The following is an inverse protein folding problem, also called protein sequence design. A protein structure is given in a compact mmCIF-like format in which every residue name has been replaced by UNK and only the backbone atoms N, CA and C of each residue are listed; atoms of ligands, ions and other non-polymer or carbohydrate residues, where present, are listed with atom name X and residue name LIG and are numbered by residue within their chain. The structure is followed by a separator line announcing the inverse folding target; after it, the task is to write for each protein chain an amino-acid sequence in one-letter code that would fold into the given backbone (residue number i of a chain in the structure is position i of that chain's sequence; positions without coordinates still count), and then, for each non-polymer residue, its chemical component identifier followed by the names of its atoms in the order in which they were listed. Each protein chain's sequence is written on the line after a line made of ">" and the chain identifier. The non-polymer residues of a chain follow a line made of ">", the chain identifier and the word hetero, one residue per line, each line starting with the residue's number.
data_IF_922799225545
#
_entry.id   IF_922799225545
#
_cell.length_a   1.000
_cell.length_b   1.000
_cell.length_c   1.000
_cell.angle_alpha   90.00
_cell.angle_beta   90.00
_cell.angle_gamma   90.00
#
_symmetry.space_group_name_H-M   'P 1'
#
loop_
_entity.id
_entity.type
_entity.pdbx_description
1 polymer ?
#
# COMPACT_ATOMS: atom_id res chain seq x y z
N UNK A 1 -8.92 -13.89 -2.31
CA UNK A 1 -9.98 -14.43 -2.08
C UNK A 1 -10.36 -15.67 -2.65
N UNK A 2 -9.69 -16.00 -4.04
CA UNK A 2 -10.93 -16.76 -5.08
C UNK A 2 -9.75 -18.18 -4.30
N UNK A 3 -9.09 -18.44 -3.89
CA UNK A 3 -8.63 -19.43 -2.97
C UNK A 3 -9.17 -20.33 -1.81
N UNK A 4 -9.13 -18.82 -1.06
CA UNK A 4 -10.55 -19.36 0.49
C UNK A 4 -11.56 -20.01 0.28
N UNK A 5 -12.16 -19.04 -0.94
CA UNK A 5 -13.96 -20.02 -1.87
C UNK A 5 -13.33 -21.09 -2.77
N UNK A 6 -12.70 -21.15 -2.68
CA UNK A 6 -12.21 -22.50 -3.74
C UNK A 6 -12.95 -22.29 -5.19
N UNK A 7 -12.51 -20.66 -5.65
CA UNK A 7 -12.98 -20.23 -6.80
C UNK A 7 -14.54 -19.45 -7.34
N UNK A 8 -15.33 -19.65 -5.64
CA UNK A 8 -16.58 -19.67 -5.76
C UNK A 8 -16.78 -17.70 -5.87
N UNK A 9 -15.76 -16.52 -5.73
CA UNK A 9 -15.77 -15.67 -5.51
C UNK A 9 -15.01 -14.78 -5.73
N UNK A 10 -14.85 -13.74 -6.80
CA UNK A 10 -13.60 -13.19 -7.41
C UNK A 10 -14.02 -11.49 -7.38
N UNK A 11 -13.08 -11.23 -6.11
CA UNK A 11 -13.64 -9.93 -6.04
C UNK A 11 -12.35 -9.15 -5.44
N UNK A 12 -11.92 -7.63 -5.70
CA UNK A 12 -11.22 -7.11 -4.95
C UNK A 12 -11.47 -6.11 -3.99
N UNK A 13 -10.84 -5.24 -3.40
CA UNK A 13 -11.61 -3.82 -2.74
C UNK A 13 -10.73 -2.52 -3.39
N UNK A 14 -11.37 -1.25 -2.91
CA UNK A 14 -10.98 -0.20 -3.73
C UNK A 14 -9.69 0.07 -3.58
N UNK A 15 -9.19 0.05 -2.31
CA UNK A 15 -7.84 0.82 -2.08
C UNK A 15 -6.79 -0.64 -3.17
N UNK A 16 -6.93 -1.93 -3.64
CA UNK A 16 -5.89 -3.18 -4.11
C UNK A 16 -6.23 -2.14 -5.57
N UNK A 17 -7.73 -2.46 -5.96
CA UNK A 17 -8.04 -1.30 -7.60
C UNK A 17 -7.66 -0.08 -7.85
N UNK A 18 -7.31 0.63 -6.78
CA UNK A 18 -6.45 2.00 -7.12
C UNK A 18 -5.02 1.85 -7.26
N UNK A 19 -4.11 0.84 -7.28
CA UNK A 19 -2.99 0.66 -7.24
C UNK A 19 -2.81 -0.02 -8.93
N UNK A 20 -3.97 -0.34 -9.48
CA UNK A 20 -3.92 -1.60 -10.89
C UNK A 20 -3.10 -0.58 -11.86
N UNK A 21 -3.65 1.31 -12.08
CA UNK A 21 -3.41 1.36 -13.34
C UNK A 21 -4.69 1.23 -14.23
N UNK A 22 -5.87 0.63 -13.84
CA UNK A 22 -6.76 0.02 -14.52
C UNK A 22 -8.22 0.77 -14.05
N UNK A 23 -7.69 1.26 -12.73
CA UNK A 23 -9.18 1.85 -11.82
C UNK A 23 -9.53 3.18 -11.91
N UNK A 24 -10.98 3.54 -12.19
CA UNK A 24 -10.70 5.46 -12.13
C UNK A 24 -10.91 5.15 -10.71
N UNK A 25 -10.36 6.35 -10.08
CA UNK A 25 -10.55 6.67 -8.79
C UNK A 25 -11.33 7.52 -8.35
N UNK A 26 -11.65 8.25 -9.26
CA UNK A 26 -13.00 9.34 -9.62
C UNK A 26 -14.32 8.21 -9.31
N UNK A 27 -14.82 7.97 -10.80
CA UNK A 27 -15.93 7.46 -10.46
C UNK A 27 -15.67 5.87 -9.63
N UNK A 28 -14.55 5.15 -9.69
CA UNK A 28 -15.28 4.06 -8.42
C UNK A 28 -15.34 2.48 -9.68
N UNK A 29 -14.63 2.72 -10.60
CA UNK A 29 -14.78 1.43 -11.96
C UNK A 29 -13.60 1.31 -12.63
N UNK A 30 -13.90 0.20 -13.13
CA UNK A 30 -12.88 0.08 -13.69
C UNK A 30 -12.96 0.79 -15.14
N UNK A 31 -11.45 1.40 -15.66
CA UNK A 31 -11.57 2.50 -16.70
C UNK A 31 -11.69 1.50 -18.05
N UNK A 32 -12.63 1.68 -19.24
CA UNK A 32 -12.71 1.08 -20.00
C UNK A 32 -11.97 1.56 -21.27
N UNK A 33 -11.32 2.71 -21.38
CA UNK A 33 -10.47 3.17 -22.26
C UNK A 33 -8.85 2.46 -22.26
N UNK A 34 -8.51 2.35 -20.85
CA UNK A 34 -7.32 1.89 -20.04
C UNK A 34 -7.59 0.21 -20.59
N UNK A 35 -8.49 -0.32 -20.33
CA UNK A 35 -8.84 -1.72 -21.20
C UNK A 35 -8.89 -1.74 -22.71
N UNK A 36 -8.92 -0.93 -22.61
CA UNK A 36 -9.17 -1.05 -24.44
C UNK A 36 -7.61 -0.46 -25.18
N UNK A 37 -6.73 0.16 -24.52
CA UNK A 37 -5.49 0.66 -24.71
C UNK A 37 -4.63 -0.75 -24.59
N UNK A 38 -4.65 -1.32 -23.76
CA UNK A 38 -4.12 -2.80 -22.61
C UNK A 38 -4.19 -4.04 -23.84
N UNK A 39 -5.27 -3.50 -24.25
CA UNK A 39 -6.30 -5.15 -24.85
C UNK A 39 -6.34 -5.97 -23.49
N UNK A 40 -7.13 -5.74 -22.40
CA UNK A 40 -7.14 -6.37 -21.44
C UNK A 40 -9.10 -6.88 -21.26
N UNK A 41 -9.50 -7.82 -21.47
CA UNK A 41 -10.93 -8.27 -21.68
C UNK A 41 -11.31 -8.25 -19.75
N UNK A 42 -12.56 -7.20 -20.09
CA UNK A 42 -13.05 -6.65 -18.89
C UNK A 42 -13.42 -7.99 -18.10
N UNK A 43 -13.90 -8.89 -18.44
CA UNK A 43 -14.23 -10.17 -17.90
C UNK A 43 -13.33 -11.10 -17.30
N UNK A 44 -12.59 -10.79 -17.12
CA UNK A 44 -10.98 -10.92 -16.33
C UNK A 44 -11.08 -10.62 -15.26
N UNK A 45 -11.67 -9.25 -14.90
CA UNK A 45 -11.49 -8.52 -13.80
C UNK A 45 -12.92 -8.81 -12.47
N UNK A 46 -12.08 -8.54 -11.28
CA UNK A 46 -12.42 -8.55 -10.52
C UNK A 46 -13.88 -7.75 -10.07
N UNK A 47 -15.08 -8.01 -9.38
CA UNK A 47 -15.91 -7.48 -8.80
C UNK A 47 -15.01 -6.41 -7.82
N UNK A 48 -15.10 -4.83 -7.73
CA UNK A 48 -14.70 -4.62 -6.67
C UNK A 48 -15.75 -4.03 -6.07
N UNK A 49 -15.32 -4.13 -4.48
CA UNK A 49 -15.90 -4.17 -2.77
C UNK A 49 -15.78 -2.91 -2.23
N UNK A 50 -15.98 -2.74 -1.08
CA UNK A 50 -15.89 -1.76 0.25
C UNK A 50 -14.94 -2.97 1.18
N UNK A 51 -14.28 -2.13 1.57
CA UNK A 51 -12.68 -2.92 2.32
C UNK A 51 -13.18 -3.53 3.59
N UNK A 52 -14.48 -3.38 3.76
CA UNK A 52 -15.06 -3.72 5.58
C UNK A 52 -16.58 -4.41 5.00
N UNK A 53 -16.92 -5.80 4.47
CA UNK A 53 -18.14 -6.31 4.20
C UNK A 53 -17.94 -8.06 3.92
N UNK A 54 -18.86 -8.60 4.31
CA UNK A 54 -18.94 -9.40 3.86
C UNK A 54 -18.61 -10.29 2.77
N UNK A 55 -17.75 -10.45 2.35
CA UNK A 55 -17.27 -10.89 0.45
C UNK A 55 -17.90 -12.25 0.76
N UNK A 56 -17.91 -13.39 1.95
CA UNK A 56 -17.91 -14.70 1.28
C UNK A 56 -17.96 -15.36 2.37
N UNK A 57 -17.67 -16.73 2.52
CA UNK A 57 -16.76 -17.76 3.89
C UNK A 57 -15.84 -19.06 3.39
N UNK A 58 -14.84 -19.03 4.13
CA UNK A 58 -13.73 -19.77 3.62
C UNK A 58 -14.58 -21.12 3.78
N UNK A 59 -13.94 -21.89 2.91
CA UNK A 59 -14.06 -23.51 3.02
C UNK A 59 -12.90 -24.36 3.78
N UNK A 60 -12.39 -24.03 5.18
CA UNK A 60 -11.65 -25.24 5.89
C UNK A 60 -11.98 -25.88 5.74
N UNK A 61 -11.75 -27.39 5.23
CA UNK A 61 -11.22 -28.72 5.77
C UNK A 61 -12.70 -29.44 5.05
N UNK A 62 -12.92 -28.45 3.86
CA UNK A 62 -13.98 -29.72 3.07
C UNK A 62 -15.71 -30.25 3.58
N UNK A 63 -16.46 -30.65 2.95
CA UNK A 63 -17.39 -31.05 3.42
C UNK A 63 -17.59 -31.59 5.06
N UNK A 64 -17.71 -30.24 5.84
CA UNK A 64 -18.69 -30.64 7.42
C UNK A 64 -17.19 -29.88 7.60
N UNK A 65 -16.32 -29.24 7.19
CA UNK A 65 -15.44 -28.29 7.71
C UNK A 65 -15.96 -26.92 8.27
N UNK A 66 -15.08 -25.94 8.80
CA UNK A 66 -15.92 -24.57 8.98
C UNK A 66 -15.97 -23.55 8.12
N UNK A 67 -17.18 -22.72 8.24
CA UNK A 67 -17.24 -21.70 7.40
C UNK A 67 -16.95 -20.37 8.17
N UNK A 68 -15.77 -19.74 7.97
CA UNK A 68 -15.66 -18.12 8.49
C UNK A 68 -15.83 -17.12 7.62
N UNK A 69 -16.32 -16.28 7.55
CA UNK A 69 -16.73 -15.34 6.94
C UNK A 69 -15.43 -14.21 6.78
N UNK A 70 -14.94 -13.88 5.27
CA UNK A 70 -13.87 -13.14 5.44
C UNK A 70 -14.58 -11.84 4.90
N UNK A 71 -14.17 -10.69 6.38
CA UNK A 71 -14.98 -9.68 6.19
C UNK A 71 -14.01 -8.28 5.75
N UNK A 72 -12.43 -8.29 5.46
CA UNK A 72 -11.83 -7.27 5.16
C UNK A 72 -10.62 -8.03 4.44
N UNK A 73 -10.83 -6.65 3.51
CA UNK A 73 -9.52 -6.96 2.26
C UNK A 73 -9.28 -5.41 1.82
N UNK A 74 -7.74 -4.51 2.39
CA UNK A 74 -7.31 -3.60 1.97
C UNK A 74 -5.78 -3.97 1.78
N UNK A 75 -5.07 -3.15 0.68
CA UNK A 75 -4.28 -2.91 0.58
C UNK A 75 -2.75 -2.93 1.83
N UNK A 76 -1.98 -3.31 1.49
CA UNK A 76 -1.19 -3.64 3.19
C UNK A 76 -1.09 -1.72 3.69
N UNK A 77 -0.31 -1.12 2.71
CA UNK A 77 -0.24 0.37 3.04
C UNK A 77 -1.69 0.86 3.58
N UNK A 78 -2.66 0.58 3.49
CA UNK A 78 -4.17 1.51 3.20
C UNK A 78 -4.59 0.58 4.79
N UNK A 79 -4.15 -0.50 4.65
CA UNK A 79 -4.52 -1.66 5.80
C UNK A 79 -3.58 -1.13 7.16
N UNK A 80 -2.32 -0.65 7.00
CA UNK A 80 -2.01 0.06 8.31
C UNK A 80 -1.91 1.70 8.70
N UNK A 81 -2.46 1.93 7.22
CA UNK A 81 -3.14 3.52 7.86
C UNK A 81 -4.84 2.74 8.32
N UNK A 82 -5.16 2.51 8.15
CA UNK A 82 -6.68 2.16 9.38
C UNK A 82 -6.35 1.42 10.28
N UNK A 83 -5.07 0.41 10.61
CA UNK A 83 -4.66 0.18 11.81
C UNK A 83 -4.23 1.14 12.69
N UNK A 84 -3.86 2.38 12.18
CA UNK A 84 -3.35 3.13 12.76
C UNK A 84 -4.05 4.37 13.52
N UNK A 85 -5.69 3.91 13.54
CA UNK A 85 -6.75 4.72 13.68
C UNK A 85 -6.72 6.15 12.53
N UNK A 86 -6.30 5.91 11.74
CA UNK A 86 -6.10 7.22 10.71
C UNK A 86 -6.75 7.03 9.70
N UNK A 87 -8.19 7.27 10.08
CA UNK A 87 -9.52 7.01 9.18
C UNK A 87 -10.26 8.21 9.15
N UNK A 88 -9.73 9.53 9.01
CA UNK A 88 -9.92 10.73 8.97
C UNK A 88 -9.45 11.71 8.24
N UNK A 89 -9.68 12.86 7.79
CA UNK A 89 -8.99 13.89 6.74
C UNK A 89 -8.11 14.52 7.78
N UNK A 90 -6.43 14.40 7.47
CA UNK A 90 -5.83 15.28 8.21
C UNK A 90 -4.75 14.51 8.76
N UNK A 91 -5.24 13.03 9.01
CA UNK A 91 -4.39 12.12 9.63
C UNK A 91 -3.61 11.44 8.96
N UNK A 92 -2.28 10.82 9.20
CA UNK A 92 -1.03 10.39 8.45
C UNK A 92 -0.40 9.30 9.24
N UNK A 93 0.31 8.69 8.55
CA UNK A 93 1.14 7.72 9.32
C UNK A 93 2.74 7.61 7.75
N UNK A 94 3.99 7.23 8.81
CA UNK A 94 4.84 6.88 7.95
C UNK A 94 5.21 5.76 8.61
N UNK A 95 5.38 4.72 7.07
CA UNK A 95 5.85 3.09 7.98
C UNK A 95 7.30 3.06 7.47
N UNK A 96 8.58 2.83 8.29
CA UNK A 96 10.10 2.62 8.28
C UNK A 96 10.16 1.30 8.00
N UNK A 97 10.99 0.57 6.76
CA UNK A 97 11.41 -0.30 6.48
C UNK A 97 12.44 -0.13 5.50
N UNK A 98 12.66 -1.04 4.88
CA UNK A 98 13.23 -1.16 3.45
C UNK A 98 13.39 -0.17 2.65
N UNK A 99 11.81 0.35 2.37
CA UNK A 99 11.86 1.60 1.83
C UNK A 99 10.65 2.41 2.79
N UNK A 100 10.36 3.87 2.75
CA UNK A 100 9.30 4.96 3.37
C UNK A 100 8.08 4.73 3.12
N UNK A 101 7.03 4.90 3.65
CA UNK A 101 5.92 4.48 2.91
C UNK A 101 5.06 5.72 3.55
N UNK A 102 4.75 7.07 3.49
CA UNK A 102 3.54 7.66 3.74
C UNK A 102 2.68 8.08 3.32
N UNK A 103 1.36 8.01 4.27
CA UNK A 103 0.06 7.72 3.74
C UNK A 103 -0.66 9.03 4.42
N UNK A 104 -1.48 9.87 3.84
CA UNK A 104 -1.97 11.41 4.24
C UNK A 104 -3.79 10.85 3.65
N UNK A 105 -4.42 10.54 4.81
CA UNK A 105 -5.54 10.49 4.54
C UNK A 105 -6.04 11.84 4.24
N UNK A 106 -6.92 11.70 3.35
CA UNK A 106 -7.62 13.43 2.25
C UNK A 106 -8.94 13.10 2.70
N UNK A 107 -9.45 12.30 3.03
CA UNK A 107 -10.87 12.26 3.80
C UNK A 107 -11.56 11.78 1.60
N UNK A 108 -12.91 12.44 1.47
CA UNK A 108 -13.55 12.32 0.44
C UNK A 108 -13.11 13.07 -0.42
N UNK A 109 -11.60 13.60 -0.65
CA UNK A 109 -11.42 14.72 -1.60
C UNK A 109 -10.04 13.87 -1.89
N UNK A 110 -10.63 13.51 -3.30
CA UNK A 110 -9.04 13.48 -4.17
C UNK A 110 -8.18 14.36 -4.29
N UNK A 111 -6.83 14.82 -4.43
CA UNK A 111 -6.14 15.47 -4.14
C UNK A 111 -5.25 15.08 -5.19
N UNK A 112 -5.07 16.00 -5.91
CA UNK A 112 -4.03 15.91 -7.26
C UNK A 112 -2.42 16.39 -6.86
N UNK A 113 -1.37 15.86 -6.36
CA UNK A 113 -0.37 16.44 -6.12
C UNK A 113 0.36 17.06 -7.15
N UNK A 114 1.16 17.99 -7.20
CA UNK A 114 2.45 18.76 -8.07
C UNK A 114 3.32 18.23 -7.56
N UNK A 115 3.90 17.77 -6.24
CA UNK A 115 4.82 17.11 -6.18
C UNK A 115 5.40 15.81 -5.96
N UNK A 116 4.82 15.21 -7.15
CA UNK A 116 5.37 13.76 -7.57
C UNK A 116 4.73 12.71 -6.11
N UNK A 117 3.49 13.32 -5.36
CA UNK A 117 2.87 12.07 -4.35
C UNK A 117 1.53 11.45 -5.71
N UNK A 118 0.95 10.64 -4.91
CA UNK A 118 0.11 9.69 -5.62
C UNK A 118 -1.41 9.60 -4.86
N UNK A 119 -2.14 9.94 -5.99
CA UNK A 119 -3.31 10.05 -5.04
C UNK A 119 -4.09 8.80 -5.13
N UNK A 120 -4.39 8.37 -4.03
CA UNK A 120 -4.99 6.90 -4.16
C UNK A 120 -6.28 6.20 -3.14
N UNK A 121 -6.97 5.40 -3.24
CA UNK A 121 -8.06 5.24 -2.55
C UNK A 121 -7.50 4.72 -1.43
N UNK A 122 -8.16 5.38 -0.07
CA UNK A 122 -7.92 4.42 1.52
C UNK A 122 -9.55 3.80 1.87
N UNK A 123 -9.37 3.83 2.65
CA UNK A 123 -10.73 2.78 3.71
C UNK A 123 -11.01 3.96 5.23
N UNK A 124 -12.70 4.42 4.60
CA UNK A 124 -12.81 4.99 5.87
C UNK A 124 -12.98 4.05 7.59
N UNK A 125 -13.39 4.66 8.84
CA UNK A 125 -14.13 3.75 9.59
C UNK A 125 -15.30 2.94 9.37
N UNK A 126 -15.90 3.13 8.47
CA UNK A 126 -17.03 2.49 7.74
C UNK A 126 -16.74 1.24 7.00
N UNK A 127 -15.32 1.12 6.35
CA UNK A 127 -14.62 0.43 5.22
C UNK A 127 -14.93 1.30 4.43
N UNK A 128 -15.84 1.97 3.62
CA UNK A 128 -16.00 2.92 2.86
C UNK A 128 -14.90 3.64 2.03
N UNK A 129 -15.16 3.60 0.64
CA UNK A 129 -13.80 4.28 0.01
C UNK A 129 -13.69 5.55 -0.28
N UNK A 130 -12.57 5.74 0.52
CA UNK A 130 -12.28 7.54 0.59
C UNK A 130 -10.75 7.81 0.24
N UNK A 131 -9.98 8.66 0.37
CA UNK A 131 -8.73 9.05 -0.56
C UNK A 131 -7.71 9.32 0.47
N UNK A 132 -6.36 8.70 -0.19
CA UNK A 132 -5.60 9.37 0.75
C UNK A 132 -4.37 9.78 -0.25
N UNK A 133 -3.07 10.79 0.18
CA UNK A 133 -1.97 10.67 -0.49
C UNK A 133 -1.11 10.27 0.25
N UNK A 134 -0.39 9.29 -1.04
CA UNK A 134 1.00 8.45 -0.56
C UNK A 134 2.26 9.09 -1.48
N UNK A 135 3.13 8.89 -0.48
CA UNK A 135 4.88 9.45 -0.91
C UNK A 135 5.26 7.64 -0.74
N UNK A 136 6.00 7.04 -2.18
CA UNK A 136 6.78 5.87 -1.51
C UNK A 136 7.80 6.58 -2.12
N UNK A 137 8.83 6.26 -1.06
CA UNK A 137 10.18 6.33 -1.22
C UNK A 137 10.67 4.64 -1.09
N UNK A 138 11.09 4.38 -2.49
CA UNK A 138 11.43 2.91 -2.19
C UNK A 138 12.98 2.53 -1.64
N UNK A 139 13.49 3.45 -1.23
CA UNK A 139 15.28 2.83 -1.10
C UNK A 139 15.01 3.99 0.58
N UNK A 140 14.95 3.43 1.57
CA UNK A 140 15.38 3.99 2.51
C UNK A 140 16.45 3.09 3.84
N UNK A 141 15.58 1.61 4.23
CA UNK A 141 16.57 0.53 4.72
C UNK A 141 17.24 0.16 3.89
N UNK A 142 16.96 0.27 2.23
CA UNK A 142 18.07 -0.97 1.77
C UNK A 142 19.25 -0.29 1.15
N UNK A 143 19.44 1.59 1.38
CA UNK A 143 20.57 1.90 1.24
C UNK A 143 21.31 2.01 2.56
N UNK A 144 20.73 1.05 4.16
CA UNK A 144 21.81 0.49 4.86
C UNK A 144 22.48 -0.75 4.76
N UNK A 145 21.53 -1.48 3.85
CA UNK A 145 21.73 -2.77 3.89
C UNK A 145 22.33 -3.04 2.58
N UNK A 146 22.51 -1.97 1.66
CA UNK A 146 23.50 -1.66 0.49
C UNK A 146 24.98 -1.10 0.92
N UNK A 147 25.49 -0.48 2.10
CA UNK A 147 26.32 0.26 2.83
C UNK A 147 26.87 -1.08 3.34
N UNK A 148 26.01 -1.84 4.03
CA UNK A 148 26.86 -3.22 5.12
C UNK A 148 27.04 -4.14 4.27
N UNK A 149 26.05 -4.58 2.99
CA UNK A 149 26.39 -5.94 2.12
C UNK A 149 27.71 -5.79 1.09
N UNK A 150 27.68 -4.30 -0.06
CA UNK A 150 27.75 -4.32 -0.82
C UNK A 150 29.38 -3.16 -0.27
N UNK A 151 29.12 -2.56 -0.06
CA UNK A 151 30.03 -1.80 0.58
C UNK A 151 31.23 -1.80 1.99
N UNK A 152 30.63 -2.96 2.39
CA UNK A 152 31.19 -3.47 4.00
C UNK A 152 31.58 -2.40 4.77
N UNK A 153 30.93 -1.20 4.73
CA UNK A 153 31.89 0.13 5.40
C UNK A 153 31.37 -0.02 6.92
N UNK A 154 29.84 -0.33 7.25
CA UNK A 154 29.22 -1.17 8.41
C UNK A 154 28.96 -2.48 8.30
N UNK A 155 29.35 -3.23 9.51
CA UNK A 155 29.20 -4.59 9.87
C UNK A 155 28.22 -4.86 10.29
N UNK A 156 27.45 -4.50 11.66
CA UNK A 156 25.66 -4.52 11.60
C UNK A 156 24.94 -3.06 11.41
N UNK A 157 23.62 -3.34 11.16
CA UNK A 157 22.59 -2.28 11.28
C UNK A 157 23.35 -1.43 12.32
N UNK A 158 23.16 -2.34 13.59
CA UNK A 158 23.56 -1.14 15.05
C UNK A 158 24.68 -0.38 14.86
N UNK A 159 25.58 -0.67 13.74
CA UNK A 159 26.91 0.51 13.33
C UNK A 159 26.43 1.77 13.34
N UNK A 160 25.53 1.85 12.10
CA UNK A 160 24.61 2.85 11.79
C UNK A 160 25.11 4.02 12.45
N UNK A 161 24.22 4.00 13.70
CA UNK A 161 23.66 4.63 14.79
C UNK A 161 24.73 4.84 15.96
N UNK A 162 25.60 4.21 15.82
CA UNK A 162 26.98 3.77 16.65
C UNK A 162 27.62 5.15 16.31
N UNK A 163 28.16 5.35 14.56
CA UNK A 163 29.30 5.99 13.72
C UNK A 163 28.19 7.62 13.50
N UNK A 164 27.03 7.88 13.59
CA UNK A 164 26.40 9.13 13.92
C UNK A 164 26.59 9.50 14.96
N UNK A 165 26.78 8.86 16.27
CA UNK A 165 26.52 9.25 17.66
C UNK A 165 28.21 9.98 17.21
N UNK A 166 29.19 9.38 16.65
CA UNK A 166 30.57 9.57 16.81
C UNK A 166 30.72 11.11 16.25
N UNK A 167 30.58 11.11 14.92
CA UNK A 167 31.03 11.66 13.66
C UNK A 167 29.77 12.57 13.10
N UNK A 168 29.29 13.39 14.26
CA UNK A 168 28.20 14.45 13.91
C UNK A 168 28.48 15.58 13.23
N UNK A 169 29.27 16.15 13.21
CA UNK A 169 29.63 17.30 12.54
C UNK A 169 30.62 16.96 11.15
N UNK A 170 30.80 16.01 10.41
CA UNK A 170 31.32 15.53 9.08
C UNK A 170 30.21 15.13 8.48
N UNK A 171 29.03 14.44 8.59
CA UNK A 171 27.94 13.98 7.92
C UNK A 171 27.40 15.09 7.55
N UNK A 172 27.34 16.77 8.03
CA UNK A 172 26.55 17.91 7.66
C UNK A 172 27.16 18.32 6.14
N UNK A 173 28.30 17.72 5.61
CA UNK A 173 28.91 18.20 4.53
C UNK A 173 28.78 17.61 3.19
N UNK A 174 28.48 15.89 3.64
CA UNK A 174 27.82 14.99 2.64
C UNK A 174 26.35 14.60 2.47
N UNK A 175 26.05 14.71 1.61
CA UNK A 175 24.60 14.35 0.75
C UNK A 175 24.68 13.05 -0.10
N UNK A 176 24.26 11.57 0.55
CA UNK A 176 24.01 11.01 -0.21
C UNK A 176 22.66 10.59 -0.43
N UNK A 177 22.73 10.85 -2.04
CA UNK A 177 20.96 10.08 -2.65
C UNK A 177 20.96 8.86 -3.28
N UNK A 178 20.35 7.66 -2.49
CA UNK A 178 20.16 6.44 -2.88
C UNK A 178 19.34 6.51 -4.01
N UNK A 179 19.27 6.31 -5.54
CA UNK A 179 18.21 6.24 -6.25
C UNK A 179 17.87 4.70 -6.57
N UNK A 180 16.69 4.23 -6.79
CA UNK A 180 16.40 2.91 -7.75
C UNK A 180 17.23 3.36 -9.25
N UNK A 181 18.13 2.01 -9.80
CA UNK A 181 18.40 2.14 -10.86
C UNK A 181 17.25 1.76 -12.01
#
# INVERSE_FOLDING_TARGET
>A
MWKLTQGLVHVTDYTNASRTMLFNIHTKQWDDKMLEILNIPRSMLPEVRNSSEIYGQTNIGGKGGVRIPVAGIAGDQQAALYGHLCVHAGQAKNTYGTGCFMLLHTGDKAITSKNGLLTTIACNAKGEPEYALEGSVFIAGASIQWLRDELKIVHDSFDSEYLRKKYRTAMASMLSLPSPV
#
